data_IF_551758386788
#
_entry.id   IF_551758386788
#
_cell.length_a   1.000
_cell.length_b   1.000
_cell.length_c   1.000
_cell.angle_alpha   90.00
_cell.angle_beta   90.00
_cell.angle_gamma   90.00
#
_symmetry.space_group_name_H-M   'P 1'
#
loop_
_entity.id
_entity.type
_entity.pdbx_description
1 polymer ?
#
# COMPACT_ATOMS: atom_id res chain seq x y z
N UNK A 1 -16.21 24.66 -5.12
CA UNK A 1 -15.52 23.51 -4.01
C UNK A 1 -13.80 24.08 -4.15
N UNK A 2 -13.93 23.73 -2.18
CA UNK A 2 -12.68 23.66 -1.77
C UNK A 2 -11.86 22.01 -2.25
N UNK A 3 -11.16 22.05 -2.99
CA UNK A 3 -9.79 21.39 -3.19
C UNK A 3 -9.46 20.70 -1.45
N UNK A 4 -9.32 19.73 -1.58
CA UNK A 4 -8.75 18.87 -0.72
C UNK A 4 -7.54 18.59 -0.38
N UNK A 5 -6.98 19.26 0.26
CA UNK A 5 -5.37 19.06 0.36
C UNK A 5 -5.01 17.50 0.44
N UNK A 6 -3.96 17.11 -1.00
CA UNK A 6 -3.81 15.73 -1.14
C UNK A 6 -2.88 15.62 -0.34
N UNK A 7 -2.62 14.28 1.13
CA UNK A 7 -1.67 14.34 1.89
C UNK A 7 -1.42 12.30 1.69
N UNK A 8 -0.19 12.45 1.89
CA UNK A 8 0.60 11.64 1.53
C UNK A 8 1.55 11.04 2.66
N UNK A 9 1.40 10.02 2.86
CA UNK A 9 2.42 9.13 4.01
C UNK A 9 2.96 7.92 3.48
N UNK A 10 4.17 8.29 3.88
CA UNK A 10 4.77 7.10 2.89
C UNK A 10 6.14 5.95 4.29
N UNK A 11 5.82 4.79 3.97
CA UNK A 11 5.84 3.85 5.36
C UNK A 11 7.17 3.10 4.37
N UNK A 12 7.93 2.89 5.14
CA UNK A 12 8.81 1.97 4.45
C UNK A 12 8.84 0.83 5.46
N UNK A 13 8.55 -0.73 4.72
CA UNK A 13 7.95 -1.89 5.64
C UNK A 13 9.04 -2.30 5.28
N UNK A 14 9.30 -3.19 6.06
CA UNK A 14 10.02 -4.48 6.03
C UNK A 14 8.92 -6.39 6.07
N UNK A 15 9.05 -7.17 5.32
CA UNK A 15 8.07 -8.29 6.43
C UNK A 15 8.43 -9.52 5.40
N UNK A 16 7.74 -10.30 5.18
CA UNK A 16 8.06 -12.10 4.89
C UNK A 16 6.62 -11.74 3.13
N UNK A 17 7.75 -11.93 2.13
CA UNK A 17 6.69 -12.33 0.88
C UNK A 17 6.14 -13.87 0.44
N UNK A 18 4.97 -14.11 0.42
CA UNK A 18 5.00 -15.54 -0.41
C UNK A 18 4.92 -15.24 -1.86
N UNK A 19 6.18 -16.05 -2.55
CA UNK A 19 6.50 -15.99 -3.66
C UNK A 19 5.89 -17.15 -3.81
N UNK A 20 5.30 -17.58 -5.37
CA UNK A 20 4.48 -18.36 -6.11
C UNK A 20 5.57 -19.33 -6.52
N UNK A 21 5.00 -20.66 -5.88
CA UNK A 21 6.08 -21.81 -5.90
C UNK A 21 7.11 -21.65 -5.33
N UNK A 22 7.46 -21.23 -4.20
CA UNK A 22 8.29 -21.59 -2.81
C UNK A 22 7.61 -21.51 -1.59
N UNK A 23 7.60 -22.43 -1.07
CA UNK A 23 6.79 -23.01 0.25
C UNK A 23 7.22 -21.86 1.58
N UNK A 24 8.61 -21.11 1.30
CA UNK A 24 9.18 -20.51 2.04
C UNK A 24 8.65 -18.95 1.94
N UNK A 25 8.37 -17.94 3.15
CA UNK A 25 8.19 -16.61 3.00
C UNK A 25 9.87 -15.84 2.96
N UNK A 26 10.04 -15.04 1.93
CA UNK A 26 11.82 -14.14 1.34
C UNK A 26 11.14 -13.00 2.46
N UNK A 27 12.17 -13.05 3.16
CA UNK A 27 12.32 -11.15 3.51
C UNK A 27 12.40 -10.08 1.90
N UNK A 28 11.84 -9.13 2.58
CA UNK A 28 11.62 -7.75 1.56
C UNK A 28 11.47 -6.81 2.15
N UNK A 29 11.50 -5.76 1.56
CA UNK A 29 11.31 -4.31 2.31
C UNK A 29 10.66 -3.73 0.66
N UNK A 30 9.45 -3.19 1.12
CA UNK A 30 8.80 -2.39 0.25
C UNK A 30 8.30 -0.88 0.98
N UNK A 31 8.18 -0.06 -0.32
CA UNK A 31 7.52 1.50 0.45
C UNK A 31 5.80 1.20 0.15
N UNK A 32 5.46 1.55 1.12
CA UNK A 32 4.07 1.64 1.46
C UNK A 32 3.34 3.09 1.41
N UNK A 33 2.87 3.49 0.39
CA UNK A 33 2.72 5.14 0.22
C UNK A 33 0.87 4.83 0.59
N UNK A 34 0.38 5.71 2.05
CA UNK A 34 -1.31 5.81 1.62
C UNK A 34 -0.91 7.54 1.79
N UNK A 35 -2.06 7.09 0.45
CA UNK A 35 -2.47 8.50 -0.44
C UNK A 35 -3.85 8.97 0.31
N UNK A 36 -4.28 10.25 0.78
CA UNK A 36 -5.43 10.89 0.77
C UNK A 36 -5.94 12.00 0.07
N UNK A 37 -7.09 12.01 -0.56
CA UNK A 37 -7.14 13.02 -1.71
C UNK A 37 -8.61 13.56 -1.65
N UNK A 38 -8.83 14.04 -3.30
CA UNK A 38 -10.30 14.32 -3.24
C UNK A 38 -11.67 13.01 -3.20
N UNK A 39 -10.52 11.89 -4.05
CA UNK A 39 -11.61 10.93 -4.53
C UNK A 39 -11.45 9.90 -3.17
N UNK A 40 -10.59 9.82 -2.35
CA UNK A 40 -10.54 9.27 -1.60
C UNK A 40 -8.97 8.68 -0.80
N UNK A 41 -9.27 7.42 -0.03
CA UNK A 41 -7.90 6.99 0.32
C UNK A 41 -7.32 5.71 -0.50
N UNK A 42 -6.00 5.88 -0.96
CA UNK A 42 -5.27 4.44 -1.65
C UNK A 42 -3.96 4.20 -0.71
N UNK A 43 -3.90 2.78 -1.37
CA UNK A 43 -2.94 2.34 -0.49
C UNK A 43 -1.68 1.52 -1.79
N UNK A 44 -0.72 2.57 -2.01
CA UNK A 44 0.46 1.84 -3.08
C UNK A 44 1.24 0.85 -2.52
N UNK A 45 1.83 -0.07 -3.04
CA UNK A 45 3.09 -1.21 -2.32
C UNK A 45 3.97 -0.62 -3.53
N UNK A 46 5.20 -0.66 -3.66
CA UNK A 46 5.92 -1.04 -4.43
C UNK A 46 7.15 -1.74 -3.60
N UNK A 47 7.93 -2.52 -4.71
CA UNK A 47 8.71 -3.55 -4.21
C UNK A 47 10.64 -2.79 -4.53
N UNK A 48 10.48 -1.77 -5.47
CA UNK A 48 11.26 -1.89 -6.81
C UNK A 48 11.20 -2.53 -8.27
N UNK A 49 10.29 -3.77 -7.72
CA UNK A 49 10.24 -4.25 -9.07
C UNK A 49 9.02 -4.01 -9.98
N UNK A 50 7.70 -4.44 -9.07
CA UNK A 50 6.33 -3.76 -9.19
C UNK A 50 6.10 -3.17 -7.86
N UNK A 51 4.61 -1.87 -8.78
CA UNK A 51 4.00 -1.35 -7.53
C UNK A 51 2.24 -1.76 -8.21
N UNK A 52 1.65 -1.42 -7.01
CA UNK A 52 0.18 -2.11 -7.40
C UNK A 52 -0.48 -0.76 -6.39
N UNK A 53 -1.60 -0.33 -6.92
CA UNK A 53 -2.12 0.52 -6.02
C UNK A 53 -3.98 0.40 -5.79
N UNK A 54 -4.28 0.68 -4.75
CA UNK A 54 -5.58 -0.29 -4.37
C UNK A 54 -6.40 1.19 -4.34
N UNK A 55 -7.71 1.19 -3.86
CA UNK A 55 -8.64 1.94 -3.30
C UNK A 55 -8.25 1.08 -1.56
N UNK A 56 -8.09 2.19 -0.59
CA UNK A 56 -8.11 1.49 0.84
C UNK A 56 -9.77 1.32 1.38
N UNK A 57 -10.59 2.12 1.41
CA UNK A 57 -12.31 2.13 1.89
C UNK A 57 -12.50 0.86 1.91
N UNK A 58 -12.54 0.00 0.38
CA UNK A 58 -12.72 -1.32 0.54
C UNK A 58 -12.11 -2.56 1.21
N UNK A 59 -10.99 -2.26 1.71
CA UNK A 59 -10.23 -3.38 2.41
C UNK A 59 -10.36 -2.46 3.91
N UNK A 60 -10.29 -1.37 4.76
CA UNK A 60 -10.57 -1.17 5.63
C UNK A 60 -11.69 -1.93 6.41
N UNK A 61 -12.91 -2.10 5.53
CA UNK A 61 -13.66 -3.06 6.95
C UNK A 61 -13.35 -4.13 7.13
N UNK A 62 -12.22 -5.11 6.79
CA UNK A 62 -11.44 -6.07 7.30
C UNK A 62 -10.52 -5.85 8.37
N UNK A 63 -10.37 -4.93 8.53
CA UNK A 63 -8.87 -4.54 9.66
C UNK A 63 -9.81 -3.84 10.78
N UNK A 64 -10.98 -4.80 11.13
CA UNK A 64 -11.69 -4.19 12.48
C UNK A 64 -11.49 -5.34 13.66
#
# INVERSE_FOLDING_TARGET
MEKKKIKNLHVRVSGGVNVSGSPFMVPKTFDCIITNDEIGKTLSINDGNVQFTIPFEPIERYLK
#
